data_IF_913052991473
#
_entry.id   IF_913052991473
#
_cell.length_a   1.000
_cell.length_b   1.000
_cell.length_c   1.000
_cell.angle_alpha   90.00
_cell.angle_beta   90.00
_cell.angle_gamma   90.00
#
_symmetry.space_group_name_H-M   'P 1'
#
loop_
_entity.id
_entity.type
_entity.pdbx_description
1 polymer ?
#
# COMPACT_ATOMS: atom_id res chain seq x y z
N UNK A 1 -37.14 31.83 18.98
CA UNK A 1 -35.50 31.06 19.74
C UNK A 1 -34.51 31.84 19.55
N UNK A 2 -34.31 33.41 19.10
CA UNK A 2 -33.65 34.09 19.02
C UNK A 2 -32.93 35.32 19.67
N UNK A 3 -34.54 35.38 20.73
CA UNK A 3 -34.22 36.64 21.36
C UNK A 3 -33.91 35.86 22.86
N UNK A 4 -33.62 34.93 23.36
CA UNK A 4 -33.39 34.63 24.77
C UNK A 4 -32.10 34.25 25.07
N UNK A 5 -31.22 34.63 23.72
CA UNK A 5 -29.97 33.97 24.47
C UNK A 5 -29.25 35.56 24.30
N UNK A 6 -29.86 36.48 24.29
CA UNK A 6 -28.69 37.89 23.92
C UNK A 6 -28.89 38.32 25.88
N UNK A 7 -29.83 38.06 26.54
CA UNK A 7 -30.12 38.52 27.95
C UNK A 7 -29.19 37.90 28.93
N UNK A 8 -28.29 36.96 28.30
CA UNK A 8 -27.34 36.36 29.38
C UNK A 8 -25.88 36.75 29.14
N UNK A 9 -25.40 37.50 28.51
CA UNK A 9 -24.40 37.55 27.92
C UNK A 9 -23.94 38.85 28.79
N UNK A 10 -24.76 40.01 29.08
CA UNK A 10 -24.79 41.11 29.44
C UNK A 10 -24.99 41.26 31.15
N UNK A 11 -24.68 40.29 31.79
CA UNK A 11 -24.64 39.50 33.26
C UNK A 11 -23.41 39.29 33.77
N UNK A 12 -22.28 39.15 32.77
CA UNK A 12 -20.92 38.24 33.26
C UNK A 12 -20.24 39.26 32.24
N UNK A 13 -19.47 40.14 33.08
CA UNK A 13 -18.34 41.27 32.63
C UNK A 13 -17.26 40.14 31.85
N UNK A 14 -17.34 40.48 30.30
CA UNK A 14 -16.63 39.58 29.70
C UNK A 14 -16.10 41.25 28.43
N UNK A 15 -15.07 41.53 28.38
CA UNK A 15 -14.56 42.61 27.78
C UNK A 15 -13.91 41.61 26.41
N UNK A 16 -14.30 41.82 25.16
CA UNK A 16 -13.81 41.03 24.20
C UNK A 16 -12.58 41.80 24.15
N UNK A 17 -11.44 41.16 24.69
CA UNK A 17 -9.81 41.34 24.41
C UNK A 17 -9.64 40.48 23.16
N UNK A 18 -9.83 41.41 22.37
CA UNK A 18 -9.30 41.02 20.83
C UNK A 18 -7.75 39.96 21.23
N UNK A 19 -7.90 38.80 20.73
CA UNK A 19 -7.05 37.64 20.92
C UNK A 19 -5.86 37.95 19.67
N UNK A 20 -4.63 38.11 20.29
CA UNK A 20 -3.34 38.56 19.10
C UNK A 20 -3.54 36.98 18.32
N UNK A 21 -3.65 37.61 17.01
CA UNK A 21 -3.32 36.45 16.16
C UNK A 21 -1.70 35.44 16.50
N UNK A 22 -2.11 34.53 16.89
CA UNK A 22 -1.33 32.94 17.04
C UNK A 22 -0.51 33.08 16.12
N UNK A 23 0.70 33.15 15.82
CA UNK A 23 1.56 32.84 14.69
C UNK A 23 1.49 31.22 14.67
N UNK A 24 1.62 30.24 13.75
CA UNK A 24 2.06 29.49 13.31
C UNK A 24 3.30 28.83 14.26
N UNK A 25 3.16 28.00 14.87
CA UNK A 25 4.25 28.05 16.06
C UNK A 25 5.68 27.34 15.19
N UNK A 26 6.68 28.56 15.45
CA UNK A 26 8.08 28.19 14.50
C UNK A 26 8.28 26.51 15.53
N UNK A 27 8.77 25.82 14.57
CA UNK A 27 9.68 24.49 15.04
C UNK A 27 11.11 25.50 15.32
N UNK A 28 11.12 25.23 17.03
CA UNK A 28 12.49 25.00 17.88
C UNK A 28 13.50 24.90 16.81
N UNK A 29 13.99 26.20 16.88
CA UNK A 29 15.95 26.26 16.14
C UNK A 29 16.74 25.23 16.23
N UNK A 30 17.61 24.93 15.51
CA UNK A 30 18.47 23.71 15.74
C UNK A 30 19.23 24.11 17.05
N UNK A 31 19.74 25.35 17.41
CA UNK A 31 20.24 25.68 19.12
C UNK A 31 19.28 25.60 19.93
N UNK A 32 17.76 25.76 19.90
CA UNK A 32 16.94 25.51 21.00
C UNK A 32 16.75 23.82 21.49
N UNK A 33 16.22 23.62 19.90
CA UNK A 33 16.67 21.81 20.11
C UNK A 33 17.67 21.29 21.07
N UNK A 34 19.02 22.00 20.84
CA UNK A 34 20.24 21.13 21.08
C UNK A 34 20.18 21.67 22.81
N UNK A 35 19.82 23.07 23.29
CA UNK A 35 19.40 23.07 24.39
C UNK A 35 18.83 22.43 25.24
N UNK A 36 17.37 22.11 25.01
CA UNK A 36 16.87 21.50 25.18
C UNK A 36 16.58 20.30 25.21
N UNK A 37 17.73 19.33 24.77
CA UNK A 37 17.98 17.98 24.86
C UNK A 37 19.12 17.31 25.84
N UNK A 38 20.25 18.99 26.23
CA UNK A 38 21.20 18.81 26.92
C UNK A 38 20.49 19.10 28.60
N UNK A 39 19.21 20.11 28.26
CA UNK A 39 18.61 20.41 29.54
C UNK A 39 18.17 18.98 30.32
N UNK A 40 17.57 18.39 29.44
CA UNK A 40 16.52 16.84 29.50
C UNK A 40 17.71 15.66 30.18
N UNK A 41 19.07 16.29 29.39
CA UNK A 41 19.87 14.99 29.70
C UNK A 41 20.52 15.37 31.49
N UNK A 42 20.71 16.40 31.77
CA UNK A 42 21.20 16.75 33.07
C UNK A 42 20.25 16.34 33.80
N UNK A 43 18.56 16.83 33.58
CA UNK A 43 17.41 16.63 34.48
C UNK A 43 17.25 15.05 35.21
N UNK A 44 17.76 14.31 33.30
CA UNK A 44 17.65 12.32 33.40
C UNK A 44 18.89 12.27 34.71
N UNK A 45 19.68 12.87 34.51
CA UNK A 45 21.36 12.46 34.83
C UNK A 45 21.08 12.73 36.79
N UNK A 46 20.26 13.68 36.98
CA UNK A 46 20.11 14.06 38.24
C UNK A 46 19.40 13.59 39.44
N UNK A 47 18.13 12.79 38.57
CA UNK A 47 17.03 11.69 38.83
C UNK A 47 17.65 10.44 39.26
N UNK A 48 18.85 10.21 38.79
CA UNK A 48 19.37 9.34 38.62
C UNK A 48 20.61 8.78 39.78
N UNK A 49 20.82 10.07 40.22
CA UNK A 49 22.03 10.31 41.50
C UNK A 49 21.34 10.45 42.87
N UNK A 50 19.74 11.20 42.61
CA UNK A 50 18.55 10.89 43.41
C UNK A 50 18.37 9.46 43.94
N UNK A 51 18.61 8.61 42.58
CA UNK A 51 17.82 7.30 43.55
C UNK A 51 19.13 6.49 43.78
N UNK A 52 20.33 6.60 43.18
CA UNK A 52 21.58 5.80 43.85
C UNK A 52 21.83 6.46 45.35
N UNK A 53 22.20 7.70 45.62
CA UNK A 53 22.17 8.42 46.67
C UNK A 53 20.96 8.39 47.95
N UNK A 54 19.41 8.54 47.34
CA UNK A 54 18.72 8.77 47.93
C UNK A 54 18.16 7.08 48.75
N UNK A 55 18.48 6.17 47.87
CA UNK A 55 18.41 5.08 48.51
C UNK A 55 19.22 4.10 49.27
N UNK A 56 20.36 5.05 49.09
CA UNK A 56 21.98 4.55 49.98
C UNK A 56 21.83 5.00 51.25
N UNK A 57 21.19 6.42 51.96
CA UNK A 57 20.23 6.67 52.95
C UNK A 57 18.99 6.31 53.43
N UNK A 58 18.38 5.29 52.82
CA UNK A 58 17.20 5.06 53.77
C UNK A 58 17.19 3.12 53.80
N UNK A 59 18.52 3.07 52.88
CA UNK A 59 19.13 1.43 53.45
C UNK A 59 20.53 1.67 54.07
N UNK A 60 20.44 2.45 55.13
CA UNK A 60 21.86 2.21 56.07
C UNK A 60 23.07 1.51 55.34
N UNK A 61 23.68 1.92 54.87
CA UNK A 61 25.35 1.44 55.00
C UNK A 61 25.87 1.28 56.21
N UNK A 62 25.44 -0.07 56.64
CA UNK A 62 26.22 -0.62 57.76
C UNK A 62 27.36 -0.56 58.03
N UNK A 63 28.38 -0.22 58.33
CA UNK A 63 29.72 -0.06 58.32
C UNK A 63 30.13 -1.86 58.15
N UNK A 64 30.79 -1.73 57.32
CA UNK A 64 31.74 -3.14 56.82
C UNK A 64 32.73 -3.05 57.74
N UNK A 65 32.58 -3.83 58.51
CA UNK A 65 33.16 -4.45 59.83
C UNK A 65 34.36 -5.83 58.88
N UNK A 66 35.50 -5.34 58.18
CA UNK A 66 36.41 -6.50 57.55
C UNK A 66 36.47 -7.17 58.52
N UNK A 67 35.97 -8.08 59.27
CA UNK A 67 36.86 -9.49 59.37
C UNK A 67 37.18 -10.18 58.59
N UNK A 68 38.52 -10.47 58.43
CA UNK A 68 39.23 -11.18 57.72
C UNK A 68 38.62 -12.66 58.20
N UNK A 69 37.59 -13.06 57.18
CA UNK A 69 37.46 -15.03 57.46
C UNK A 69 38.87 -15.44 56.63
N UNK A 70 39.54 -16.33 57.52
CA UNK A 70 40.51 -17.13 56.78
C UNK A 70 39.09 -18.41 56.16
N UNK A 71 38.89 -18.25 55.23
CA UNK A 71 37.97 -19.36 54.18
C UNK A 71 39.47 -20.57 54.45
N UNK A 72 38.73 -21.40 55.46
CA UNK A 72 39.18 -22.97 54.69
C UNK A 72 38.35 -23.44 53.64
N UNK A 73 39.19 -23.55 52.94
CA UNK A 73 38.65 -23.95 51.08
C UNK A 73 38.07 -25.34 51.29
N UNK A 74 36.76 -25.15 51.15
CA UNK A 74 35.21 -26.06 51.48
C UNK A 74 35.33 -26.08 49.91
N UNK A 75 35.01 -27.30 49.05
CA UNK A 75 34.37 -27.21 48.32
C UNK A 75 33.27 -26.70 47.61
N UNK A 76 33.75 -25.98 47.04
CA UNK A 76 32.10 -24.99 46.93
C UNK A 76 31.19 -26.29 46.06
N UNK A 77 30.46 -26.77 46.64
CA UNK A 77 29.53 -27.53 45.27
C UNK A 77 29.20 -27.11 44.27
N UNK A 78 29.45 -27.93 43.26
CA UNK A 78 29.53 -27.39 41.69
C UNK A 78 27.78 -27.62 41.35
N UNK A 79 26.88 -26.36 41.21
CA UNK A 79 25.69 -26.50 40.86
C UNK A 79 25.66 -26.90 39.36
N UNK A 80 25.10 -28.27 38.67
CA UNK A 80 25.01 -28.57 37.27
C UNK A 80 23.96 -28.33 36.91
N UNK A 81 24.02 -28.19 35.52
CA UNK A 81 22.62 -27.55 34.47
C UNK A 81 21.65 -28.91 34.57
N UNK A 82 20.36 -28.97 35.15
CA UNK A 82 18.74 -29.59 34.80
C UNK A 82 18.65 -29.69 33.80
N UNK A 83 18.56 -28.85 32.91
CA UNK A 83 17.36 -28.64 32.08
C UNK A 83 18.58 -27.75 30.53
N UNK A 84 17.98 -28.51 29.64
CA UNK A 84 18.72 -27.41 27.77
C UNK A 84 16.97 -27.47 27.06
N UNK A 85 16.83 -25.99 26.73
CA UNK A 85 15.69 -26.24 25.84
C UNK A 85 16.00 -25.21 24.55
N UNK A 86 15.84 -25.97 23.70
CA UNK A 86 15.91 -24.96 22.17
C UNK A 86 15.08 -24.05 22.42
N UNK A 87 15.06 -22.80 21.76
CA UNK A 87 14.16 -21.71 21.24
C UNK A 87 13.47 -21.89 19.96
N UNK A 88 14.74 -22.97 19.42
CA UNK A 88 13.62 -22.97 17.53
C UNK A 88 14.17 -24.72 17.79
N UNK A 89 13.23 -25.47 17.68
CA UNK A 89 13.57 -26.83 17.34
C UNK A 89 13.50 -27.12 15.77
N UNK A 90 12.87 -26.56 14.65
CA UNK A 90 12.97 -26.94 13.75
C UNK A 90 13.65 -25.11 12.59
N UNK A 91 14.66 -25.43 11.98
CA UNK A 91 15.24 -24.62 11.42
C UNK A 91 15.57 -25.07 9.86
N UNK A 92 15.04 -23.86 8.73
CA UNK A 92 15.42 -24.54 7.35
C UNK A 92 16.37 -22.98 7.10
N UNK A 93 17.53 -23.48 6.12
CA UNK A 93 18.22 -22.64 5.95
C UNK A 93 18.65 -22.78 4.40
N UNK A 94 18.80 -21.43 3.84
CA UNK A 94 19.58 -21.54 2.10
C UNK A 94 20.48 -22.24 2.05
N UNK A 95 20.76 -23.11 1.62
CA UNK A 95 22.20 -23.10 0.63
C UNK A 95 23.48 -22.38 1.00
N UNK A 96 24.52 -22.25 1.34
CA UNK A 96 25.20 -21.06 1.80
C UNK A 96 24.82 -20.13 2.78
N UNK A 97 24.03 -20.34 3.83
CA UNK A 97 23.36 -19.62 4.37
C UNK A 97 23.96 -20.01 5.84
N UNK A 98 23.54 -19.09 6.89
CA UNK A 98 24.33 -19.54 8.38
C UNK A 98 23.42 -18.85 9.50
N UNK A 99 22.86 -19.45 10.31
CA UNK A 99 21.67 -19.07 11.74
C UNK A 99 22.41 -19.51 12.72
N UNK A 100 22.77 -18.50 13.88
CA UNK A 100 22.90 -18.87 15.46
C UNK A 100 21.68 -20.04 15.90
N UNK A 101 22.14 -20.92 16.35
CA UNK A 101 21.21 -22.01 17.31
C UNK A 101 20.94 -21.23 18.83
N UNK A 102 19.83 -21.18 19.54
CA UNK A 102 19.63 -20.72 20.87
C UNK A 102 18.84 -21.97 21.50
N UNK A 103 19.51 -22.13 22.98
CA UNK A 103 18.77 -22.66 23.67
C UNK A 103 18.97 -22.01 25.39
N UNK A 104 18.07 -22.29 25.93
CA UNK A 104 17.98 -21.63 27.92
C UNK A 104 18.83 -22.98 28.44
N UNK A 105 19.63 -22.35 29.46
CA UNK A 105 20.41 -23.15 30.35
C UNK A 105 19.62 -23.12 31.63
N UNK A 106 19.28 -23.69 32.32
CA UNK A 106 18.52 -24.06 33.76
C UNK A 106 19.20 -25.01 34.81
N UNK A 107 19.28 -24.43 35.98
CA UNK A 107 19.21 -23.53 36.26
C UNK A 107 20.34 -22.01 35.88
N UNK A 108 19.96 -20.87 36.01
CA UNK A 108 20.48 -19.90 35.54
C UNK A 108 21.90 -19.53 36.32
N UNK A 109 21.98 -20.55 37.32
CA UNK A 109 23.38 -19.90 38.43
C UNK A 109 24.23 -21.12 38.29
N UNK A 110 23.83 -22.35 37.45
CA UNK A 110 25.11 -23.70 36.84
C UNK A 110 26.12 -23.01 36.94
N UNK A 111 26.92 -23.80 37.32
CA UNK A 111 28.40 -23.40 37.53
C UNK A 111 29.12 -23.59 36.37
N UNK A 112 29.01 -24.17 35.16
CA UNK A 112 29.17 -24.31 34.14
C UNK A 112 28.48 -24.54 33.02
N UNK A 113 28.05 -23.58 31.89
CA UNK A 113 27.05 -23.13 31.13
C UNK A 113 27.23 -23.65 29.44
N UNK A 114 28.57 -23.78 29.35
CA UNK A 114 29.10 -23.78 27.65
C UNK A 114 28.43 -25.32 27.56
N UNK A 115 27.90 -25.06 25.67
CA UNK A 115 27.58 -26.16 25.30
C UNK A 115 28.58 -26.42 24.24
N UNK A 116 28.67 -28.04 23.78
CA UNK A 116 29.23 -28.44 22.86
C UNK A 116 28.30 -28.44 21.49
N UNK A 117 28.58 -28.55 20.19
CA UNK A 117 27.49 -28.40 19.45
C UNK A 117 28.38 -29.74 18.32
N UNK A 118 27.60 -30.83 17.65
CA UNK A 118 27.69 -31.34 16.64
C UNK A 118 27.00 -31.58 15.49
N UNK A 119 27.85 -31.69 14.54
CA UNK A 119 26.20 -32.04 13.46
C UNK A 119 26.85 -33.66 12.99
N UNK A 120 25.51 -33.86 12.91
CA UNK A 120 25.30 -35.90 12.62
C UNK A 120 25.15 -35.71 11.24
N UNK A 121 25.19 -34.78 10.40
CA UNK A 121 25.51 -34.64 9.26
C UNK A 121 26.18 -33.33 8.70
N UNK A 122 27.60 -33.46 8.40
CA UNK A 122 28.63 -32.27 8.59
C UNK A 122 28.16 -31.84 7.13
N UNK A 123 27.87 -32.40 5.64
CA UNK A 123 28.15 -32.66 4.54
C UNK A 123 26.93 -32.04 3.86
N UNK A 124 25.71 -31.66 4.99
CA UNK A 124 24.92 -31.04 4.57
C UNK A 124 24.79 -29.80 5.41
N UNK A 125 25.06 -29.81 6.56
CA UNK A 125 25.09 -28.64 7.41
C UNK A 125 25.88 -28.88 8.56
N UNK A 126 27.03 -27.83 8.79
CA UNK A 126 28.04 -27.67 9.78
C UNK A 126 27.52 -26.82 11.03
N UNK A 127 28.48 -26.62 11.95
CA UNK A 127 28.21 -26.05 12.94
C UNK A 127 29.05 -25.36 14.02
N UNK A 128 29.65 -24.58 13.99
CA UNK A 128 30.80 -24.06 15.06
C UNK A 128 30.04 -24.05 16.41
N UNK A 129 31.64 -24.10 17.38
CA UNK A 129 32.05 -24.11 18.55
C UNK A 129 30.46 -22.96 19.25
N UNK A 130 30.28 -21.84 18.81
CA UNK A 130 29.87 -20.90 19.07
C UNK A 130 27.97 -20.85 18.64
N UNK A 131 27.92 -22.48 18.17
CA UNK A 131 26.17 -22.59 17.60
C UNK A 131 25.83 -22.12 16.22
N UNK A 132 26.84 -21.33 15.41
CA UNK A 132 26.56 -21.07 14.40
C UNK A 132 26.35 -21.96 13.57
N UNK A 133 25.51 -22.44 12.85
CA UNK A 133 25.13 -23.21 11.93
C UNK A 133 25.01 -22.77 10.44
N UNK A 134 25.95 -23.37 9.05
CA UNK A 134 26.21 -23.30 7.97
C UNK A 134 25.23 -24.39 6.88
N UNK A 135 24.03 -23.93 6.41
CA UNK A 135 23.59 -25.04 5.54
C UNK A 135 24.99 -24.94 4.16
N UNK A 136 25.24 -26.29 3.74
CA UNK A 136 26.28 -26.51 3.03
C UNK A 136 25.61 -26.55 1.74
N UNK A 137 24.67 -28.19 1.33
CA UNK A 137 24.59 -28.70 0.54
C UNK A 137 22.69 -29.38 0.70
N UNK A 138 21.78 -29.32 0.16
CA UNK A 138 20.51 -29.61 0.29
C UNK A 138 20.17 -30.83 0.92
N UNK A 139 19.40 -31.03 1.73
CA UNK A 139 19.16 -31.68 2.40
C UNK A 139 18.61 -31.80 3.79
N UNK A 140 18.68 -33.04 4.87
CA UNK A 140 18.60 -32.79 6.38
C UNK A 140 19.16 -33.05 7.11
N UNK A 141 19.87 -33.06 8.17
CA UNK A 141 21.08 -32.60 9.04
C UNK A 141 20.49 -32.73 10.23
N UNK A 142 20.88 -33.22 11.29
CA UNK A 142 20.58 -33.16 13.27
C UNK A 142 21.86 -32.31 13.63
N UNK A 143 21.39 -31.25 14.31
CA UNK A 143 22.66 -30.64 15.34
C UNK A 143 22.17 -31.07 16.52
N UNK A 144 23.21 -31.39 17.38
CA UNK A 144 23.22 -31.65 18.62
C UNK A 144 23.51 -30.92 19.63
N UNK A 145 23.40 -30.50 20.79
CA UNK A 145 24.16 -29.41 21.50
C UNK A 145 24.16 -30.39 22.96
N UNK A 146 25.19 -30.11 23.55
CA UNK A 146 25.12 -31.21 24.69
C UNK A 146 26.24 -30.29 25.95
N UNK A 147 25.45 -30.75 27.09
CA UNK A 147 26.09 -30.03 28.02
C UNK A 147 27.66 -30.36 28.35
N UNK A 148 28.43 -29.63 29.13
CA UNK A 148 30.10 -30.17 29.42
C UNK A 148 30.63 -29.93 30.70
N UNK A 149 29.30 -29.83 32.05
CA UNK A 149 29.60 -29.30 33.04
C UNK A 149 29.27 -30.96 34.13
N UNK A 150 29.05 -32.27 33.39
CA UNK A 150 29.28 -33.54 34.02
C UNK A 150 27.70 -33.85 33.39
N UNK A 151 26.84 -32.76 33.63
CA UNK A 151 25.04 -33.69 33.41
C UNK A 151 24.98 -34.39 32.00
N UNK A 152 25.91 -34.10 31.19
CA UNK A 152 25.90 -34.77 29.51
C UNK A 152 24.25 -34.66 29.09
N UNK A 153 23.37 -33.35 29.22
CA UNK A 153 21.96 -33.48 28.95
C UNK A 153 22.15 -32.81 27.30
N UNK A 154 21.09 -33.62 26.13
CA UNK A 154 21.21 -33.48 24.95
C UNK A 154 20.32 -32.69 24.69
N UNK A 155 20.74 -31.59 24.09
CA UNK A 155 18.91 -31.42 22.88
C UNK A 155 19.58 -30.96 21.37
N UNK A 156 18.25 -31.24 20.44
CA UNK A 156 18.68 -31.17 18.98
C UNK A 156 17.82 -30.37 18.30
N UNK A 157 18.08 -29.89 17.23
CA UNK A 157 18.25 -29.11 16.35
C UNK A 157 17.92 -29.86 14.98
N UNK A 158 16.60 -29.85 13.94
CA UNK A 158 16.42 -30.01 12.86
C UNK A 158 16.69 -29.13 11.86
N UNK A 159 17.80 -29.37 11.25
CA UNK A 159 18.25 -28.43 10.22
C UNK A 159 17.66 -29.00 8.73
N UNK A 160 16.90 -28.31 8.01
CA UNK A 160 16.79 -28.62 6.81
C UNK A 160 17.15 -27.22 5.78
N UNK A 161 18.23 -28.08 5.10
CA UNK A 161 18.75 -27.09 4.13
C UNK A 161 18.17 -27.23 2.66
N UNK A 162 17.89 -25.79 1.98
CA UNK A 162 16.93 -25.76 0.45
C UNK A 162 17.76 -24.77 -0.43
N UNK A 163 17.47 -25.17 -1.57
CA UNK A 163 18.33 -24.43 -3.01
C UNK A 163 17.35 -23.53 -2.73
N UNK A 164 15.97 -23.68 -2.97
CA UNK A 164 15.01 -22.55 -3.49
C UNK A 164 14.17 -22.09 -2.26
N UNK A 165 13.80 -21.48 -1.46
CA UNK A 165 12.96 -20.40 -0.96
C UNK A 165 11.25 -21.20 -1.38
N UNK A 166 10.79 -22.07 -1.04
CA UNK A 166 9.52 -22.67 -1.35
C UNK A 166 8.50 -22.08 -0.21
N UNK A 167 6.82 -21.95 -0.40
CA UNK A 167 6.42 -21.50 0.04
C UNK A 167 5.36 -19.93 -0.24
N UNK A 168 4.29 -19.79 0.01
CA UNK A 168 3.61 -18.52 -0.28
C UNK A 168 2.66 -18.03 1.31
N UNK A 169 2.76 -16.47 0.94
CA UNK A 169 1.52 -15.80 0.85
C UNK A 169 1.00 -15.29 0.56
N UNK A 170 -0.45 -15.13 0.18
CA UNK A 170 -0.62 -14.53 -0.86
C UNK A 170 -2.73 -13.83 -0.11
N UNK A 171 -3.07 -12.71 -0.62
CA UNK A 171 -4.28 -12.39 -0.20
C UNK A 171 -5.68 -13.52 -1.36
N UNK A 172 -6.24 -14.11 -0.52
CA UNK A 172 -7.40 -14.73 -1.28
C UNK A 172 -8.66 -13.68 -1.53
N UNK A 173 -8.61 -12.91 -0.32
CA UNK A 173 -10.31 -12.13 -0.30
C UNK A 173 -9.06 -10.84 0.06
N UNK A 174 -9.84 -9.48 -0.50
CA UNK A 174 -9.12 -8.05 -0.36
C UNK A 174 -10.54 -7.22 -0.66
N UNK A 175 -11.51 -6.81 0.01
CA UNK A 175 -12.69 -6.24 -0.29
C UNK A 175 -12.53 -4.75 0.60
N UNK A 176 -13.95 -4.27 -0.10
CA UNK A 176 -14.17 -2.67 0.60
C UNK A 176 -15.17 -2.97 1.74
N UNK A 177 -15.00 -2.17 2.66
CA UNK A 177 -16.38 -2.20 3.56
C UNK A 177 -16.35 -0.63 3.75
N UNK A 178 -17.67 -0.54 4.69
CA UNK A 178 -18.01 1.07 4.42
C UNK A 178 -17.03 2.02 5.61
N UNK A 179 -15.90 0.79 6.15
CA UNK A 179 -15.12 1.97 6.83
C UNK A 179 -13.77 1.67 7.14
N UNK A 180 -13.72 1.15 5.75
CA UNK A 180 -11.84 0.21 5.60
C UNK A 180 -11.84 -0.64 4.57
N UNK A 181 -10.95 -1.53 4.71
CA UNK A 181 -10.47 -2.96 3.76
C UNK A 181 -10.73 -3.87 4.27
N UNK A 182 -11.41 -5.38 4.07
CA UNK A 182 -11.07 -6.54 4.88
C UNK A 182 -10.37 -7.15 4.08
N UNK A 183 -9.16 -7.83 4.50
CA UNK A 183 -8.79 -9.06 3.87
C UNK A 183 -8.25 -10.07 4.60
N UNK A 184 -8.59 -11.48 3.53
CA UNK A 184 -7.74 -12.47 4.20
C UNK A 184 -7.19 -13.16 3.62
N UNK A 185 -5.92 -13.68 3.95
CA UNK A 185 -4.83 -14.17 3.69
C UNK A 185 -4.51 -15.52 3.64
N UNK A 186 -4.03 -16.59 3.03
CA UNK A 186 -3.35 -18.06 3.09
C UNK A 186 -1.92 -18.28 2.80
N UNK A 187 -1.43 -18.57 4.03
CA UNK A 187 -0.02 -18.96 3.80
C UNK A 187 0.28 -20.30 4.02
N UNK A 188 0.79 -20.86 2.99
CA UNK A 188 1.00 -22.41 2.95
C UNK A 188 2.96 -22.39 3.21
N UNK A 189 3.25 -23.49 3.96
CA UNK A 189 4.78 -23.56 4.33
C UNK A 189 5.44 -21.64 4.51
N UNK A 190 4.74 -20.38 4.63
CA UNK A 190 5.56 -19.44 5.21
C UNK A 190 4.75 -18.98 6.43
N UNK A 191 5.49 -18.26 7.31
CA UNK A 191 5.17 -17.42 8.20
C UNK A 191 5.22 -15.93 7.51
N UNK A 192 3.96 -15.34 8.09
CA UNK A 192 3.97 -13.90 7.92
C UNK A 192 4.82 -12.97 8.81
N UNK A 193 5.93 -12.33 8.08
CA UNK A 193 7.18 -11.23 8.59
C UNK A 193 6.31 -9.86 9.33
N UNK A 194 5.31 -9.17 8.07
CA UNK A 194 4.50 -7.99 8.03
C UNK A 194 3.55 -8.15 6.60
N UNK A 195 2.50 -6.77 7.22
CA UNK A 195 1.28 -6.55 6.22
C UNK A 195 1.74 -5.34 6.26
N UNK A 196 1.91 -4.90 5.15
CA UNK A 196 2.06 -3.24 4.77
C UNK A 196 0.65 -2.84 3.97
N UNK A 197 0.26 -1.47 3.41
CA UNK A 197 -0.69 -0.97 2.96
C UNK A 197 0.27 0.55 2.46
N UNK A 198 -0.27 1.04 0.70
CA UNK A 198 -0.43 1.78 0.28
C UNK A 198 -1.11 2.79 -0.09
N UNK A 199 -1.70 3.96 -0.40
CA UNK A 199 -2.52 4.82 -0.98
C UNK A 199 -2.14 5.18 -2.06
N UNK A 200 -2.77 5.07 -3.23
CA UNK A 200 -2.07 5.35 -4.78
C UNK A 200 -0.85 5.14 -4.64
N UNK A 201 0.15 6.20 -5.03
CA UNK A 201 1.26 6.16 -4.93
C UNK A 201 2.52 6.74 -4.25
N UNK A 202 1.75 6.75 -2.67
CA UNK A 202 2.10 6.65 -1.87
C UNK A 202 3.26 5.54 -0.89
N UNK A 203 4.00 5.96 -0.04
CA UNK A 203 4.82 4.91 0.53
C UNK A 203 4.29 3.86 1.19
N UNK A 204 4.95 2.60 1.57
CA UNK A 204 4.17 1.64 2.56
C UNK A 204 4.35 1.79 3.98
N UNK A 205 3.05 1.62 4.63
CA UNK A 205 2.85 1.86 6.09
C UNK A 205 2.78 0.29 6.52
N UNK A 206 3.36 0.02 7.51
CA UNK A 206 3.46 -1.23 8.36
C UNK A 206 2.09 -1.00 8.96
N UNK A 207 1.25 -2.39 8.85
CA UNK A 207 0.35 -2.95 9.70
C UNK A 207 0.97 -3.29 11.25
N UNK A 208 0.48 -3.02 12.57
CA UNK A 208 0.73 -3.59 13.95
C UNK A 208 0.12 -5.10 13.60
N UNK A 209 -0.78 -5.40 12.95
CA UNK A 209 -1.37 -6.57 12.89
C UNK A 209 -0.40 -7.56 11.87
N UNK A 210 -0.30 -9.21 12.72
CA UNK A 210 0.23 -10.67 11.54
C UNK A 210 -1.06 -11.23 11.23
N UNK A 211 -2.13 -10.97 12.00
CA UNK A 211 -3.42 -11.92 11.82
C UNK A 211 -3.33 -12.44 10.48
N UNK A 212 -3.97 -13.70 9.90
CA UNK A 212 -4.14 -14.45 8.73
C UNK A 212 -5.83 -13.62 7.85
N UNK A 213 -6.42 -12.39 8.87
CA UNK A 213 -7.58 -12.08 8.76
C UNK A 213 -7.71 -10.93 9.24
N UNK A 214 -7.94 -9.45 8.53
CA UNK A 214 -8.04 -8.70 9.58
C UNK A 214 -9.29 -7.37 8.32
N UNK A 215 -9.62 -6.50 9.65
CA UNK A 215 -9.74 -4.97 8.58
C UNK A 215 -9.66 -3.96 9.21
N UNK A 216 -8.44 -3.36 8.19
CA UNK A 216 -8.20 -2.12 8.48
C UNK A 216 -8.82 -0.72 8.06
N UNK A 217 -9.01 0.02 8.79
CA UNK A 217 -9.51 1.24 8.87
C UNK A 217 -8.95 2.36 8.11
N UNK A 218 -9.99 2.82 7.29
CA UNK A 218 -9.40 4.53 6.16
C UNK A 218 -10.01 5.25 6.06
N UNK A 219 -9.83 6.68 5.87
CA UNK A 219 -11.02 7.49 5.49
C UNK A 219 -11.99 7.54 4.36
N UNK A 220 -13.02 8.06 4.27
CA UNK A 220 -13.66 8.17 2.95
C UNK A 220 -12.65 8.80 1.87
N UNK A 221 -12.08 9.43 2.14
CA UNK A 221 -10.92 10.43 1.13
C UNK A 221 -10.03 9.22 0.28
N UNK A 222 -9.65 8.43 1.48
CA UNK A 222 -8.65 7.15 1.02
C UNK A 222 -9.34 6.17 0.33
N UNK A 223 -10.45 6.01 0.49
CA UNK A 223 -11.18 4.87 -0.08
C UNK A 223 -11.81 5.16 -1.35
N UNK A 224 -11.66 6.37 -1.99
CA UNK A 224 -11.40 7.06 -3.18
C UNK A 224 -10.60 6.67 -4.21
N UNK A 225 -9.60 6.52 -3.51
CA UNK A 225 -7.77 6.04 -4.54
C UNK A 225 -7.57 4.42 -4.21
N UNK A 226 -6.60 4.09 -5.07
CA UNK A 226 -6.43 2.86 -5.10
C UNK A 226 -5.44 1.91 -3.85
N UNK A 227 -5.77 0.94 -3.22
CA UNK A 227 -4.97 0.99 -1.97
C UNK A 227 -4.48 -0.69 -2.51
N UNK A 228 -3.55 -0.72 -2.18
CA UNK A 228 -2.79 -1.85 -2.35
C UNK A 228 -2.22 -2.31 -1.07
N UNK A 229 -2.77 -3.78 -0.57
CA UNK A 229 -1.85 -4.37 0.62
C UNK A 229 -0.58 -4.98 0.19
N UNK A 230 0.40 -5.93 0.53
CA UNK A 230 1.01 -6.18 0.40
C UNK A 230 1.81 -7.41 1.74
N UNK A 231 1.76 -8.35 1.57
CA UNK A 231 2.28 -9.66 2.40
C UNK A 231 3.48 -9.64 2.38
N UNK A 232 4.42 -9.23 3.54
CA UNK A 232 6.17 -9.96 3.18
C UNK A 232 6.14 -11.35 4.10
N UNK A 233 6.35 -12.32 3.96
CA UNK A 233 6.36 -13.62 4.43
C UNK A 233 8.30 -14.12 4.76
N UNK A 234 8.32 -15.26 5.42
CA UNK A 234 9.50 -15.88 5.05
C UNK A 234 8.74 -17.81 4.90
N UNK A 235 9.25 -17.92 3.35
CA UNK A 235 9.08 -19.07 2.77
C UNK A 235 9.86 -20.25 3.92
N UNK A 236 9.24 -21.32 4.17
CA UNK A 236 9.75 -22.38 5.02
C UNK A 236 10.16 -21.92 6.29
N UNK A 237 9.69 -20.94 6.99
CA UNK A 237 10.39 -20.07 7.84
C UNK A 237 11.57 -19.98 8.13
N UNK A 238 12.22 -19.76 6.93
CA UNK A 238 13.68 -19.25 6.33
C UNK A 238 14.02 -18.06 6.96
N UNK A 239 15.06 -17.26 6.96
CA UNK A 239 15.41 -15.55 7.00
C UNK A 239 15.29 -14.82 5.44
N UNK A 240 14.93 -15.46 4.78
CA UNK A 240 14.50 -15.01 3.19
C UNK A 240 13.18 -14.48 3.45
N UNK A 241 13.41 -13.39 2.99
CA UNK A 241 11.95 -12.46 2.22
C UNK A 241 11.30 -13.01 1.10
N UNK A 242 10.01 -12.96 1.01
CA UNK A 242 9.35 -12.87 -0.03
C UNK A 242 8.27 -11.91 0.05
N UNK A 243 7.49 -11.32 -0.93
CA UNK A 243 6.32 -10.89 -0.83
C UNK A 243 5.39 -10.72 -2.26
N UNK A 244 3.88 -10.84 -1.85
CA UNK A 244 2.81 -10.41 -2.67
C UNK A 244 1.69 -9.14 -2.47
N UNK A 245 1.06 -8.56 -3.09
CA UNK A 245 0.56 -7.78 -3.30
C UNK A 245 -1.06 -8.02 -4.03
N UNK A 246 -1.73 -7.12 -3.45
CA UNK A 246 -3.08 -6.87 -4.20
C UNK A 246 -3.80 -5.72 -4.42
N UNK A 247 -4.21 -4.98 -5.08
CA UNK A 247 -4.63 -3.72 -5.49
C UNK A 247 -6.19 -3.79 -5.39
N UNK A 248 -6.98 -3.01 -3.96
CA UNK A 248 -8.51 -2.10 -4.79
C UNK A 248 -8.15 -1.44 -5.73
N UNK A 249 -8.66 -1.57 -7.02
CA UNK A 249 -8.55 -0.55 -8.33
C UNK A 249 -9.68 -0.02 -7.64
N UNK A 250 -9.42 1.71 -7.89
CA UNK A 250 -11.24 2.76 -7.33
C UNK A 250 -11.70 2.29 -8.76
N UNK A 251 -12.90 1.94 -9.23
CA UNK A 251 -13.72 1.80 -10.07
C UNK A 251 -14.04 3.36 -10.50
N UNK A 252 -13.48 4.02 -11.77
CA UNK A 252 -13.47 4.95 -11.97
C UNK A 252 -15.53 4.44 -12.84
N UNK A 253 -16.19 5.51 -11.77
CA UNK A 253 -17.66 5.02 -13.13
C UNK A 253 -17.51 6.30 -13.95
N UNK A 254 -16.72 4.94 -15.23
CA UNK A 254 -16.99 5.14 -16.52
C UNK A 254 -18.66 5.57 -16.79
N UNK A 255 -18.68 7.04 -16.59
CA UNK A 255 -19.89 7.46 -17.47
C UNK A 255 -20.16 7.09 -18.87
N UNK A 256 -20.70 6.51 -19.13
CA UNK A 256 -20.46 6.13 -21.19
C UNK A 256 -20.98 7.58 -21.71
N UNK A 257 -20.18 7.67 -22.75
CA UNK A 257 -19.85 9.23 -22.72
C UNK A 257 -21.02 9.13 -24.24
N UNK A 258 -21.40 10.12 -24.31
CA UNK A 258 -23.26 10.56 -24.78
C UNK A 258 -22.85 10.45 -26.23
N UNK A 259 -23.53 9.19 -26.80
CA UNK A 259 -23.52 8.55 -28.23
C UNK A 259 -24.53 9.42 -28.79
N UNK A 260 -24.54 9.82 -30.35
CA UNK A 260 -25.03 10.79 -31.14
C UNK A 260 -24.86 10.81 -32.33
N UNK A 261 -25.35 10.39 -33.07
CA UNK A 261 -25.20 10.47 -34.86
C UNK A 261 -26.21 11.58 -35.29
N UNK A 262 -25.87 11.83 -36.70
CA UNK A 262 -26.83 12.24 -37.95
C UNK A 262 -26.34 11.39 -39.40
N UNK A 263 -27.58 11.24 -40.03
CA UNK A 263 -27.52 11.01 -41.44
C UNK A 263 -27.92 11.94 -42.30
N UNK A 264 -27.22 12.00 -43.24
CA UNK A 264 -27.84 12.82 -44.54
C UNK A 264 -28.19 11.62 -45.55
N UNK A 265 -29.45 12.44 -46.15
CA UNK A 265 -29.48 11.50 -47.36
C UNK A 265 -29.61 12.06 -48.54
N UNK A 266 -29.56 11.95 -49.68
CA UNK A 266 -29.69 13.39 -50.74
C UNK A 266 -30.61 12.41 -52.05
N UNK A 267 -31.93 12.62 -52.03
CA UNK A 267 -33.06 12.28 -53.00
C UNK A 267 -33.29 13.11 -54.20
N UNK A 268 -33.83 12.37 -55.10
CA UNK A 268 -34.19 12.89 -56.56
C UNK A 268 -33.56 13.91 -56.61
N UNK A 269 -32.52 13.74 -57.83
CA UNK A 269 -31.02 14.76 -58.12
C UNK A 269 -31.59 15.12 -59.25
N UNK A 270 -31.99 16.07 -60.09
CA UNK A 270 -32.57 16.56 -60.93
C UNK A 270 -31.53 17.72 -61.74
N UNK A 271 -32.02 18.04 -62.77
CA UNK A 271 -31.23 19.53 -63.47
C UNK A 271 -31.44 20.28 -63.41
N UNK A 272 -32.42 21.06 -62.20
CA UNK A 272 -32.25 22.18 -61.69
C UNK A 272 -33.30 22.27 -60.04
N UNK A 273 -32.70 20.46 -59.40
CA UNK A 273 -33.44 20.61 -58.10
C UNK A 273 -32.28 19.29 -57.24
N UNK A 274 -32.35 19.47 -56.25
CA UNK A 274 -32.01 18.52 -55.04
C UNK A 274 -32.63 18.41 -53.60
N UNK A 275 -33.34 16.94 -53.57
CA UNK A 275 -33.74 16.92 -51.74
C UNK A 275 -32.63 16.32 -51.06
N UNK A 276 -32.81 16.58 -49.74
CA UNK A 276 -32.30 15.96 -48.89
C UNK A 276 -33.25 15.56 -47.56
N UNK A 277 -32.70 14.96 -46.87
CA UNK A 277 -32.87 14.43 -45.62
C UNK A 277 -32.06 13.99 -44.27
N UNK A 278 -32.37 15.04 -43.55
CA UNK A 278 -31.04 14.68 -42.39
C UNK A 278 -32.09 13.68 -41.16
N UNK A 279 -31.28 12.82 -40.65
CA UNK A 279 -31.70 11.85 -39.34
C UNK A 279 -31.00 11.90 -38.22
N UNK A 280 -31.54 12.63 -36.95
CA UNK A 280 -30.31 12.43 -35.75
C UNK A 280 -31.00 12.19 -34.86
N UNK A 281 -29.83 11.39 -34.18
CA UNK A 281 -30.36 10.32 -32.88
C UNK A 281 -29.16 10.94 -31.54
N UNK A 282 -30.26 11.75 -30.74
CA UNK A 282 -29.32 12.42 -29.55
C UNK A 282 -28.15 13.21 -30.11
N UNK A 283 -28.78 14.34 -31.29
CA UNK A 283 -27.55 14.81 -32.12
C UNK A 283 -28.55 16.03 -32.50
N UNK A 284 -27.85 17.40 -32.37
CA UNK A 284 -28.45 18.35 -32.91
C UNK A 284 -27.53 19.02 -33.99
N UNK A 285 -28.20 19.61 -35.36
CA UNK A 285 -27.38 20.16 -36.52
C UNK A 285 -27.61 21.96 -36.44
N UNK A 286 -26.16 21.75 -36.24
CA UNK A 286 -25.51 23.26 -36.24
C UNK A 286 -25.25 24.41 -37.84
N UNK A 287 -25.49 23.64 -38.80
CA UNK A 287 -25.63 24.14 -39.81
C UNK A 287 -25.39 23.03 -40.68
N UNK A 288 -26.09 23.62 -42.01
CA UNK A 288 -26.44 22.70 -43.19
C UNK A 288 -25.90 23.42 -44.68
N UNK A 289 -25.14 23.14 -45.86
CA UNK A 289 -25.02 23.41 -46.67
C UNK A 289 -24.48 23.18 -48.07
N UNK A 290 -24.60 23.30 -49.34
CA UNK A 290 -24.46 22.69 -50.14
C UNK A 290 -23.73 23.65 -51.02
N UNK A 291 -22.92 22.79 -52.16
CA UNK A 291 -22.47 23.56 -53.29
C UNK A 291 -22.04 22.29 -54.63
N UNK A 292 -22.40 23.09 -55.99
CA UNK A 292 -22.36 22.50 -57.10
C UNK A 292 -20.62 22.32 -57.78
N UNK A 293 -19.62 21.54 -58.11
CA UNK A 293 -18.68 21.62 -58.36
C UNK A 293 -17.32 21.92 -57.50
N UNK A 294 -16.79 23.07 -58.03
CA UNK A 294 -15.65 24.05 -57.14
C UNK A 294 -16.35 25.22 -56.83
N UNK A 295 -17.72 25.47 -56.95
CA UNK A 295 -18.53 26.34 -56.02
C UNK A 295 -17.99 26.94 -54.67
N UNK A 296 -18.23 27.87 -54.12
CA UNK A 296 -18.71 28.12 -52.49
C UNK A 296 -19.91 27.49 -52.22
N UNK A 297 -19.35 27.22 -50.68
CA UNK A 297 -21.03 26.86 -50.02
C UNK A 297 -21.55 27.70 -49.83
N UNK A 298 -23.01 27.46 -50.45
CA UNK A 298 -24.75 28.06 -49.61
C UNK A 298 -25.07 27.57 -48.70
N UNK A 299 -25.19 28.40 -47.48
CA UNK A 299 -26.10 27.88 -46.52
C UNK A 299 -27.49 27.77 -46.62
N UNK A 300 -27.77 26.75 -45.51
CA UNK A 300 -29.52 26.65 -45.57
C UNK A 300 -29.57 26.35 -44.22
N UNK A 301 -31.28 26.75 -43.71
CA UNK A 301 -32.27 26.42 -42.23
C UNK A 301 -31.25 25.35 -41.91
N UNK A 302 -30.96 25.62 -40.78
CA UNK A 302 -30.33 24.28 -39.95
C UNK A 302 -31.34 23.50 -39.51
N UNK A 303 -32.93 24.08 -39.44
CA UNK A 303 -33.97 23.46 -38.63
C UNK A 303 -34.83 22.54 -39.73
N UNK A 304 -34.39 23.29 -41.26
CA UNK A 304 -35.14 22.68 -42.46
C UNK A 304 -34.71 21.42 -42.47
N UNK A 305 -34.72 20.17 -41.83
CA UNK A 305 -33.95 18.80 -41.65
C UNK A 305 -34.22 17.94 -42.88
N UNK A 306 -35.36 18.19 -43.82
CA UNK A 306 -35.69 17.78 -44.94
C UNK A 306 -36.38 19.05 -45.75
N UNK A 307 -35.94 18.86 -47.14
CA UNK A 307 -36.26 20.36 -47.80
C UNK A 307 -35.94 20.21 -49.27
N UNK A 308 -36.04 20.96 -50.33
CA UNK A 308 -35.81 20.54 -51.79
C UNK A 308 -35.42 22.04 -51.71
N UNK A 309 -33.76 21.99 -52.56
CA UNK A 309 -33.12 22.67 -52.96
C UNK A 309 -33.17 22.96 -54.39
N UNK A 310 -33.69 24.25 -55.02
CA UNK A 310 -33.77 24.78 -56.49
C UNK A 310 -32.03 25.58 -56.86
N UNK A 311 -31.76 25.20 -57.93
CA UNK A 311 -30.63 25.83 -58.31
C UNK A 311 -30.87 25.69 -60.04
N UNK A 312 -30.37 26.79 -60.53
CA UNK A 312 -30.20 27.05 -62.06
C UNK A 312 -29.90 26.24 -62.47
N UNK A 313 -30.40 25.76 -63.93
CA UNK A 313 -30.31 24.85 -64.57
C UNK A 313 -28.87 24.76 -65.19
N UNK A 314 -28.12 23.56 -64.78
CA UNK A 314 -26.63 23.55 -64.75
C UNK A 314 -26.58 22.05 -66.17
N UNK A 315 -25.34 22.70 -66.79
CA UNK A 315 -24.42 21.73 -67.92
C UNK A 315 -24.68 20.40 -66.91
N UNK A 316 -26.00 19.43 -67.45
CA UNK A 316 -25.86 17.98 -67.14
C UNK A 316 -24.40 17.18 -67.24
N UNK A 317 -23.87 17.30 -65.98
CA UNK A 317 -22.48 16.27 -65.59
C UNK A 317 -21.75 16.53 -64.35
N UNK A 318 -22.43 17.62 -63.51
CA UNK A 318 -21.81 18.48 -62.42
C UNK A 318 -22.13 17.77 -60.95
N UNK A 319 -21.62 17.71 -60.03
CA UNK A 319 -21.79 16.95 -58.77
C UNK A 319 -22.10 18.34 -57.72
N UNK A 320 -23.22 17.73 -56.69
CA UNK A 320 -23.60 18.42 -55.85
C UNK A 320 -23.02 17.89 -54.74
N UNK A 321 -22.72 18.48 -53.90
CA UNK A 321 -21.72 18.50 -52.57
C UNK A 321 -22.85 18.84 -51.26
N UNK A 322 -23.12 17.96 -50.61
CA UNK A 322 -23.61 18.51 -49.10
C UNK A 322 -23.28 18.34 -48.18
N UNK A 323 -22.53 19.23 -46.97
CA UNK A 323 -22.33 19.23 -45.94
C UNK A 323 -22.89 19.57 -44.37
N UNK A 324 -23.36 18.83 -43.04
CA UNK A 324 -23.96 19.02 -42.30
C UNK A 324 -23.47 18.50 -41.27
N UNK A 325 -22.80 19.80 -40.76
CA UNK A 325 -22.33 20.03 -39.13
C UNK A 325 -23.46 19.53 -38.05
N UNK A 326 -23.11 19.19 -37.03
CA UNK A 326 -23.75 18.45 -35.52
C UNK A 326 -23.14 18.27 -34.58
N UNK A 327 -23.71 18.73 -33.71
CA UNK A 327 -23.45 18.01 -32.13
C UNK A 327 -23.82 17.09 -31.40
N UNK A 328 -23.09 16.40 -30.60
CA UNK A 328 -24.01 15.18 -29.92
C UNK A 328 -24.34 15.83 -28.25
N UNK A 329 -26.02 15.66 -28.35
CA UNK A 329 -26.42 15.95 -26.94
C UNK A 329 -25.52 15.55 -26.03
N UNK A 330 -25.24 16.68 -24.84
CA UNK A 330 -24.37 16.55 -23.72
C UNK A 330 -23.11 16.75 -24.06
N UNK A 331 -22.29 16.74 -25.46
CA UNK A 331 -21.19 17.22 -25.54
C UNK A 331 -20.83 18.89 -26.37
N UNK A 332 -19.65 19.04 -26.90
CA UNK A 332 -19.24 20.28 -26.95
C UNK A 332 -18.71 19.91 -28.67
N UNK A 333 -18.61 18.89 -29.07
CA UNK A 333 -17.89 18.15 -30.46
C UNK A 333 -18.90 18.56 -31.26
N UNK A 334 -18.33 19.12 -32.01
CA UNK A 334 -18.88 19.30 -33.70
C UNK A 334 -18.46 18.10 -34.47
N UNK A 335 -19.37 17.30 -35.13
CA UNK A 335 -19.08 16.49 -36.28
C UNK A 335 -19.57 16.60 -37.58
N UNK A 336 -19.09 16.43 -38.66
CA UNK A 336 -19.23 17.05 -40.04
C UNK A 336 -19.69 15.74 -41.00
N UNK A 337 -20.72 15.38 -41.54
CA UNK A 337 -21.38 14.56 -42.78
C UNK A 337 -21.06 14.59 -44.03
N UNK A 338 -20.37 14.71 -44.86
CA UNK A 338 -19.93 14.89 -46.51
C UNK A 338 -20.70 13.88 -47.44
N UNK A 339 -22.05 14.75 -48.24
CA UNK A 339 -22.32 13.66 -49.51
C UNK A 339 -22.22 14.43 -50.58
N UNK A 340 -22.55 13.51 -51.39
CA UNK A 340 -22.45 13.92 -53.17
C UNK A 340 -23.43 13.42 -53.85
N UNK A 341 -24.20 14.14 -54.87
CA UNK A 341 -24.89 13.42 -55.85
C UNK A 341 -24.67 14.10 -57.22
N UNK A 342 -24.42 13.16 -58.71
CA UNK A 342 -24.44 13.41 -59.62
C UNK A 342 -25.69 13.99 -59.79
N UNK A 343 -25.74 15.44 -60.76
CA UNK A 343 -27.10 16.26 -61.22
C UNK A 343 -27.41 15.18 -62.40
N UNK A 344 -28.41 14.50 -62.46
CA UNK A 344 -29.06 13.86 -63.73
C UNK A 344 -29.82 14.76 -64.93
N UNK A 345 -29.55 14.60 -65.78
CA UNK A 345 -30.66 14.69 -66.99
C UNK A 345 -31.80 14.50 -67.16
N UNK A 346 -32.51 15.90 -67.46
CA UNK A 346 -34.04 15.58 -67.01
C UNK A 346 -34.29 14.66 -68.13
N UNK A 347 -35.16 13.83 -68.31
CA UNK A 347 -35.73 13.18 -69.22
C UNK A 347 -36.72 14.24 -70.04
N UNK A 348 -36.15 14.88 -71.13
CA UNK A 348 -37.66 15.42 -72.09
C UNK A 348 -38.58 14.06 -72.42
N UNK A 349 -39.58 14.21 -71.95
CA UNK A 349 -40.78 13.84 -71.98
C UNK A 349 -41.10 13.17 -73.63
#
# INVERSE_FOLDING_TARGET
MKKIKKDIIEYLGFEEDEKPKVGRPRLADSKTKKRSLIIASFSFMFVILLLIFGYGTLFGFRSLNLKASITNNEPKEQVLVEEINPLTKNITLKVDTARKVYLTVLPANASNKEIEYESLNPSIASVDKDGKVVGLKQGEAKIVATTTDGSNLSATFNITVIKNAEGYCSFTSLSKTSSGVSYVTNCKNATIKEIQYKIADGSYEKLLTKKSSDEVKFSDEQLKKDITFKIVYYPNNSKITDYSTKTIKVQKKTTKAPTGSCFLDIKEVNSNSAKYDITCKNASVNEIAYKIGNGSYIGLDPSSLADTIIFEESDVTRVIYFNVSYTIDGTNKVNTITKNSVIEKGRSQ
#
